data_IF_233274640353
#
_entry.id   IF_233274640353
#
_cell.length_a   1.000
_cell.length_b   1.000
_cell.length_c   1.000
_cell.angle_alpha   90.00
_cell.angle_beta   90.00
_cell.angle_gamma   90.00
#
_symmetry.space_group_name_H-M   'P 1'
#
loop_
_entity.id
_entity.type
_entity.pdbx_description
1 polymer ?
#
# COMPACT_ATOMS: atom_id res chain seq x y z
N UNK A 1 -55.22 -10.10 6.41
CA UNK A 1 -54.95 -8.39 6.09
C UNK A 1 -54.20 -7.89 7.70
N UNK A 2 -52.76 -7.54 7.34
CA UNK A 2 -52.67 -6.91 8.88
C UNK A 2 -51.65 -5.90 8.05
N UNK A 3 -52.04 -4.81 8.84
CA UNK A 3 -52.21 -3.21 8.26
C UNK A 3 -50.20 -3.23 8.75
N UNK A 4 -49.40 -2.14 7.32
CA UNK A 4 -48.40 -1.46 8.00
C UNK A 4 -48.51 -0.49 8.93
N UNK A 5 -48.12 -0.62 10.30
CA UNK A 5 -47.92 0.79 10.92
C UNK A 5 -46.98 1.69 10.28
N UNK A 6 -46.92 3.04 9.75
CA UNK A 6 -45.64 3.41 9.28
C UNK A 6 -45.72 4.83 10.25
N UNK A 7 -44.39 4.21 10.93
CA UNK A 7 -43.67 5.24 12.02
C UNK A 7 -42.86 5.68 11.55
N UNK A 8 -43.25 7.28 11.08
CA UNK A 8 -42.14 8.13 10.69
C UNK A 8 -40.98 9.03 11.19
N UNK A 9 -40.30 7.87 11.64
CA UNK A 9 -39.32 8.08 12.13
C UNK A 9 -37.98 6.97 12.00
N UNK A 10 -37.84 6.54 10.91
CA UNK A 10 -36.57 5.30 10.74
C UNK A 10 -36.19 5.40 9.16
N UNK A 11 -35.44 6.29 8.94
CA UNK A 11 -35.08 5.89 7.57
C UNK A 11 -33.59 6.33 7.49
N UNK A 12 -33.46 8.10 7.98
CA UNK A 12 -32.39 8.85 7.43
C UNK A 12 -31.17 8.37 8.11
N UNK A 13 -30.93 7.76 9.30
CA UNK A 13 -29.94 6.98 9.73
C UNK A 13 -29.70 5.75 9.11
N UNK A 14 -30.32 4.84 8.79
CA UNK A 14 -29.95 3.82 7.68
C UNK A 14 -29.53 4.40 6.00
N UNK A 15 -30.11 5.14 5.68
CA UNK A 15 -29.93 5.40 4.78
C UNK A 15 -28.25 6.40 4.39
N UNK A 16 -27.88 7.31 5.64
CA UNK A 16 -26.76 8.07 5.69
C UNK A 16 -25.92 6.57 5.95
N UNK A 17 -25.93 5.77 6.73
CA UNK A 17 -25.09 4.53 7.16
C UNK A 17 -24.71 3.92 5.44
N UNK A 18 -25.57 3.53 5.12
CA UNK A 18 -25.81 2.70 3.83
C UNK A 18 -24.90 3.77 2.76
N UNK A 19 -25.15 4.78 2.54
CA UNK A 19 -24.37 6.01 2.23
C UNK A 19 -23.23 6.12 2.44
N UNK A 20 -22.28 6.18 3.76
CA UNK A 20 -21.25 5.81 4.35
C UNK A 20 -20.83 4.50 3.93
N UNK A 21 -21.39 3.43 4.18
CA UNK A 21 -21.11 1.98 3.25
C UNK A 21 -20.45 1.97 2.00
N UNK A 22 -21.54 2.23 0.65
CA UNK A 22 -21.33 2.29 -0.07
C UNK A 22 -20.47 3.58 -1.14
N UNK A 23 -20.32 4.46 -0.16
CA UNK A 23 -18.74 5.71 -0.44
C UNK A 23 -17.62 4.32 0.22
N UNK A 24 -17.52 3.73 1.40
CA UNK A 24 -16.79 2.92 1.63
C UNK A 24 -16.43 1.45 0.48
N UNK A 25 -17.09 1.34 -0.51
CA UNK A 25 -17.10 0.17 -1.39
C UNK A 25 -16.29 0.40 -2.27
N UNK A 26 -16.74 1.68 -3.21
CA UNK A 26 -15.94 2.30 -4.08
C UNK A 26 -14.66 2.48 -4.14
N UNK A 27 -13.97 2.11 -3.19
CA UNK A 27 -12.21 1.93 -2.78
C UNK A 27 -12.12 0.49 -3.37
N UNK A 28 -11.85 0.20 -4.45
CA UNK A 28 -11.05 -1.19 -4.98
C UNK A 28 -10.19 -1.47 -4.54
N UNK A 29 -9.84 -2.51 -3.43
CA UNK A 29 -9.07 -2.87 -2.99
C UNK A 29 -8.47 -3.42 -3.32
N UNK A 30 -6.81 -2.72 -3.94
CA UNK A 30 -5.90 -3.34 -4.79
C UNK A 30 -5.11 -4.13 -3.89
N UNK A 31 -4.95 -5.29 -4.32
CA UNK A 31 -4.41 -6.72 -3.84
C UNK A 31 -3.38 -6.81 -4.65
N UNK A 32 -1.92 -7.06 -4.01
CA UNK A 32 -0.72 -7.43 -4.91
C UNK A 32 -0.02 -8.58 -4.38
N UNK A 33 -0.07 -10.15 -4.51
CA UNK A 33 0.77 -11.02 -4.28
C UNK A 33 2.50 -10.65 -4.50
N UNK A 34 3.03 -10.96 -2.94
CA UNK A 34 4.29 -10.27 -2.84
C UNK A 34 5.26 -10.84 -3.82
N UNK A 35 4.91 -11.60 -5.20
CA UNK A 35 5.83 -12.24 -5.82
C UNK A 35 5.65 -10.62 -7.05
N UNK A 36 4.44 -9.87 -6.81
CA UNK A 36 4.01 -9.26 -8.06
C UNK A 36 5.20 -8.03 -7.55
N UNK A 37 4.69 -7.37 -6.03
CA UNK A 37 5.91 -6.73 -5.55
C UNK A 37 6.72 -6.78 -5.65
N UNK A 38 7.30 -8.16 -6.01
CA UNK A 38 8.93 -7.91 -6.31
C UNK A 38 9.44 -7.49 -7.77
N UNK A 39 8.43 -7.64 -8.62
CA UNK A 39 8.36 -6.83 -10.64
C UNK A 39 8.65 -5.03 -10.03
N UNK A 40 7.66 -4.82 -9.27
CA UNK A 40 7.61 -3.39 -9.44
C UNK A 40 8.77 -2.33 -9.29
N UNK A 41 9.06 -1.35 -10.07
CA UNK A 41 10.00 -1.01 -9.95
C UNK A 41 9.87 0.38 -8.70
N UNK A 42 10.65 0.76 -7.72
CA UNK A 42 11.35 1.38 -6.96
C UNK A 42 11.15 3.00 -7.32
N UNK A 43 10.90 3.90 -6.74
CA UNK A 43 11.08 5.28 -7.58
C UNK A 43 10.60 6.21 -6.29
N UNK A 44 11.55 7.09 -5.83
CA UNK A 44 11.74 7.98 -5.11
C UNK A 44 10.79 8.98 -5.77
N UNK A 45 9.55 9.79 -5.10
CA UNK A 45 8.80 10.60 -5.07
C UNK A 45 9.49 12.25 -5.27
N UNK A 46 10.97 11.78 -4.69
CA UNK A 46 11.24 13.30 -4.11
C UNK A 46 12.29 13.88 -5.47
N UNK A 47 13.33 12.68 -5.72
CA UNK A 47 13.79 13.03 -6.84
C UNK A 47 13.42 12.75 -8.29
N UNK A 48 12.16 11.75 -8.30
CA UNK A 48 12.09 10.93 -9.75
C UNK A 48 12.84 10.11 -10.43
N UNK A 49 13.55 9.84 -9.18
CA UNK A 49 14.98 8.67 -9.83
C UNK A 49 14.48 7.41 -9.40
N UNK A 50 14.85 6.37 -10.35
CA UNK A 50 14.52 4.86 -9.75
C UNK A 50 15.77 4.33 -9.42
N UNK A 51 15.09 3.78 -8.17
CA UNK A 51 16.24 3.17 -6.90
C UNK A 51 16.58 1.82 -7.44
N UNK A 52 15.62 0.95 -8.04
CA UNK A 52 15.63 0.05 -8.67
C UNK A 52 14.58 -1.37 -8.09
N UNK A 53 14.49 -2.61 -8.14
CA UNK A 53 13.35 -3.26 -7.69
C UNK A 53 13.29 -3.84 -6.58
N UNK A 54 12.49 -4.65 -5.81
CA UNK A 54 12.54 -4.94 -4.31
C UNK A 54 13.28 -6.32 -4.45
N UNK A 55 14.46 -6.39 -3.77
CA UNK A 55 14.97 -7.11 -3.39
C UNK A 55 14.42 -8.44 -2.79
N UNK A 56 13.82 -8.05 -1.11
CA UNK A 56 13.43 -8.61 0.03
C UNK A 56 12.34 -7.76 0.58
N UNK A 57 11.03 -8.32 1.44
CA UNK A 57 10.41 -8.22 2.20
C UNK A 57 10.60 -8.24 3.65
N UNK A 58 10.44 -7.84 4.62
CA UNK A 58 11.05 -7.62 5.84
C UNK A 58 9.40 -7.56 6.71
N UNK A 59 9.03 -8.64 6.87
CA UNK A 59 7.50 -8.84 7.80
C UNK A 59 7.87 -9.37 8.81
N UNK A 60 6.98 -8.74 9.96
CA UNK A 60 6.36 -8.76 11.14
C UNK A 60 5.91 -10.10 11.10
N UNK A 61 6.12 -11.17 12.00
CA UNK A 61 5.40 -12.59 11.53
C UNK A 61 4.20 -12.58 12.76
N UNK A 62 4.37 -11.33 14.04
CA UNK A 62 3.10 -11.57 15.11
C UNK A 62 2.32 -10.46 14.59
N UNK A 63 2.40 -9.66 13.98
CA UNK A 63 1.17 -8.85 12.76
C UNK A 63 1.13 -9.01 11.72
N UNK A 64 1.45 -10.19 11.29
CA UNK A 64 1.65 -10.76 9.85
C UNK A 64 1.38 -9.43 8.36
N UNK A 65 2.51 -8.57 8.89
CA UNK A 65 2.17 -6.98 8.46
C UNK A 65 3.81 -6.60 7.36
N UNK A 66 3.80 -6.19 6.36
CA UNK A 66 5.44 -5.84 5.65
C UNK A 66 5.55 -4.99 6.46
N UNK A 67 7.10 -4.64 7.20
CA UNK A 67 7.95 -3.39 7.78
C UNK A 67 8.59 -3.00 7.28
N UNK A 68 9.31 -3.19 6.00
CA UNK A 68 10.13 -2.63 5.03
C UNK A 68 10.10 -3.79 3.80
N UNK A 69 11.25 -2.91 3.02
CA UNK A 69 11.21 -3.62 1.70
C UNK A 69 12.89 -2.92 1.74
N UNK A 70 13.52 -3.87 1.11
CA UNK A 70 14.99 -4.00 0.98
C UNK A 70 15.24 -4.35 -0.68
N UNK A 71 16.17 -2.66 -1.07
CA UNK A 71 16.64 -2.48 -2.63
C UNK A 71 17.96 -2.84 -2.61
N UNK A 72 18.55 -3.77 -3.79
CA UNK A 72 20.05 -3.85 -3.63
C UNK A 72 20.41 -2.40 -4.12
N UNK A 73 22.18 -2.14 -3.32
CA UNK A 73 22.62 -0.86 -3.82
C UNK A 73 22.97 -0.98 -5.24
N UNK A 74 23.20 -0.04 -6.07
CA UNK A 74 23.42 0.08 -7.67
C UNK A 74 24.79 0.16 -7.62
N UNK A 75 25.66 -1.34 -7.04
CA UNK A 75 27.03 -0.85 -7.13
C UNK A 75 27.80 -1.72 -6.79
N UNK A 76 27.03 -3.64 -7.19
CA UNK A 76 28.25 -4.59 -6.91
C UNK A 76 28.91 -4.68 -7.55
N UNK A 77 30.31 -3.31 -7.97
CA UNK A 77 31.44 -3.11 -8.85
C UNK A 77 32.59 -3.93 -7.19
N UNK A 78 33.40 -4.59 -7.88
CA UNK A 78 34.27 -5.35 -7.03
C UNK A 78 34.92 -4.45 -5.95
N UNK A 79 35.04 -3.17 -5.88
CA UNK A 79 35.65 -2.26 -5.02
C UNK A 79 34.61 -1.18 -4.19
N UNK A 80 33.31 -1.15 -3.89
CA UNK A 80 32.57 -0.66 -3.07
C UNK A 80 31.68 -1.31 -2.43
N UNK A 81 31.40 -1.70 -1.48
CA UNK A 81 30.54 -2.04 -1.21
C UNK A 81 29.18 -1.43 -0.51
N UNK A 82 28.81 -1.00 -0.96
CA UNK A 82 27.75 -0.09 -1.08
C UNK A 82 26.33 -1.10 -0.41
N UNK A 83 25.64 -0.22 1.07
CA UNK A 83 24.98 -0.92 2.06
C UNK A 83 23.59 -1.01 0.96
N UNK A 84 22.72 -2.07 1.00
CA UNK A 84 21.23 -2.27 0.88
C UNK A 84 20.74 -1.11 1.15
N UNK A 85 19.62 -0.91 0.51
CA UNK A 85 18.88 0.24 0.66
C UNK A 85 17.42 0.18 1.68
N UNK A 86 17.17 -0.14 2.97
CA UNK A 86 16.23 -0.11 3.85
C UNK A 86 14.78 0.90 3.70
N UNK A 87 14.13 0.81 2.76
CA UNK A 87 12.52 1.20 3.19
C UNK A 87 11.58 0.95 4.46
N UNK A 88 11.18 1.84 5.00
CA UNK A 88 10.36 1.26 6.00
C UNK A 88 8.90 1.18 5.65
N UNK A 89 8.18 0.47 5.67
CA UNK A 89 6.53 0.38 5.19
C UNK A 89 5.98 1.83 4.86
N UNK A 90 5.98 2.71 6.42
CA UNK A 90 5.35 3.70 6.31
C UNK A 90 5.87 5.07 5.44
N UNK A 91 7.29 4.87 4.71
CA UNK A 91 7.09 5.24 3.48
C UNK A 91 7.11 5.10 2.40
N UNK A 92 6.28 4.28 2.28
CA UNK A 92 5.35 3.64 1.29
C UNK A 92 4.61 4.60 0.78
N UNK A 93 4.50 5.39 -0.25
CA UNK A 93 2.94 6.16 -0.66
C UNK A 93 1.86 5.69 -1.56
N UNK A 94 2.80 4.82 -2.66
CA UNK A 94 1.26 4.53 -3.45
C UNK A 94 2.11 3.09 -3.90
N UNK A 95 1.24 1.84 -4.23
CA UNK A 95 1.46 0.95 -5.05
C UNK A 95 0.42 1.08 -6.17
N UNK A 96 1.19 0.86 -7.37
CA UNK A 96 0.26 0.51 -8.22
C UNK A 96 0.85 -0.62 -8.98
N UNK A 97 0.45 -0.71 -10.18
CA UNK A 97 0.45 -2.28 -11.23
C UNK A 97 2.26 -2.94 -11.13
N UNK A 98 2.34 -1.47 -11.38
CA UNK A 98 4.27 -1.78 -12.08
C UNK A 98 5.29 -0.65 -11.10
N UNK A 99 5.09 0.00 -10.38
CA UNK A 99 5.47 1.12 -9.75
C UNK A 99 4.94 1.21 -8.20
N UNK A 100 6.03 1.30 -7.41
CA UNK A 100 5.89 1.69 -5.69
C UNK A 100 6.44 3.13 -6.34
N UNK A 101 5.69 4.03 -5.16
CA UNK A 101 6.36 4.83 -4.97
C UNK A 101 6.67 5.27 -3.83
N UNK A 102 7.77 5.54 -2.98
CA UNK A 102 8.80 6.20 -1.96
C UNK A 102 8.66 7.30 -1.70
N UNK A 103 9.15 7.46 -0.41
CA UNK A 103 9.94 9.05 -0.16
C UNK A 103 11.11 8.42 1.03
N UNK A 104 12.25 9.18 0.22
CA UNK A 104 13.65 8.57 0.88
C UNK A 104 13.87 9.90 1.81
N UNK A 105 12.94 10.75 2.28
CA UNK A 105 13.70 12.10 2.82
C UNK A 105 14.09 11.36 4.54
N UNK A 106 14.99 11.97 4.88
CA UNK A 106 15.22 11.19 6.69
C UNK A 106 14.44 11.95 7.02
#
# INVERSE_FOLDING_TARGET
MYTKFNDGNTDNSIALENNILEENLENDIILHSLNAIRSMEIIDIRTGCKLGFVQELVIDIEESKIVSIIIPSAGKNWFNKEEDIEIPWGKVIKAGMDVILVDTSK
#
